data_IF_482401124789
#
_entry.id   IF_482401124789
#
_cell.length_a   1.000
_cell.length_b   1.000
_cell.length_c   1.000
_cell.angle_alpha   90.00
_cell.angle_beta   90.00
_cell.angle_gamma   90.00
#
_symmetry.space_group_name_H-M   'P 1'
#
loop_
_entity.id
_entity.type
_entity.pdbx_description
1 polymer ?
#
# COMPACT_ATOMS: atom_id res chain seq x y z
N UNK A 1 -6.51 20.01 11.58
CA UNK A 1 -7.97 18.90 12.09
C UNK A 1 -7.56 17.96 13.22
N UNK A 2 -8.15 17.02 14.02
CA UNK A 2 -7.37 16.04 14.46
C UNK A 2 -7.26 14.46 13.93
N UNK A 3 -6.18 13.78 13.56
CA UNK A 3 -6.34 12.48 12.85
C UNK A 3 -7.39 11.54 12.89
N UNK A 4 -8.03 10.97 12.21
CA UNK A 4 -8.95 10.16 12.67
C UNK A 4 -8.52 8.78 13.75
N UNK A 5 -9.11 7.99 14.42
CA UNK A 5 -8.69 7.25 15.62
C UNK A 5 -8.86 6.18 14.92
N UNK A 6 -9.29 5.55 13.87
CA UNK A 6 -8.71 4.45 13.09
C UNK A 6 -7.54 4.36 12.50
N UNK A 7 -6.87 5.66 12.46
CA UNK A 7 -4.66 5.93 11.91
C UNK A 7 -4.32 5.66 13.33
N UNK A 8 -4.75 5.53 14.45
CA UNK A 8 -3.48 5.74 15.77
C UNK A 8 -3.10 4.63 15.98
N UNK A 9 -3.89 3.33 15.12
CA UNK A 9 -2.81 2.25 14.72
C UNK A 9 -1.49 2.35 14.34
N UNK A 10 -1.19 3.02 13.63
CA UNK A 10 -0.37 3.79 12.64
C UNK A 10 0.21 4.49 13.16
N UNK A 11 0.65 5.07 13.57
CA UNK A 11 1.52 6.74 14.60
C UNK A 11 2.59 6.60 13.53
N UNK A 12 3.22 7.83 13.14
CA UNK A 12 3.94 7.78 12.19
C UNK A 12 5.74 7.47 12.28
N UNK A 13 5.49 7.24 13.80
CA UNK A 13 7.04 6.38 14.28
C UNK A 13 7.34 4.85 13.81
N UNK A 14 5.72 4.28 14.24
CA UNK A 14 5.13 2.84 13.86
C UNK A 14 5.83 2.53 12.38
N UNK A 15 5.56 3.60 11.68
CA UNK A 15 5.66 3.55 9.68
C UNK A 15 7.41 4.17 9.73
N UNK A 16 7.91 4.90 10.40
CA UNK A 16 9.11 5.21 10.36
C UNK A 16 10.14 4.09 10.51
N UNK A 17 9.33 3.13 11.55
CA UNK A 17 10.59 2.06 12.23
C UNK A 17 10.59 0.84 11.00
N UNK A 18 9.55 0.80 9.86
CA UNK A 18 8.98 -0.06 8.71
C UNK A 18 11.00 -0.44 8.68
N UNK A 19 11.76 0.61 8.13
CA UNK A 19 13.10 0.50 7.36
C UNK A 19 12.66 0.94 5.83
N UNK A 20 13.11 -0.01 4.92
CA UNK A 20 12.74 0.59 3.43
C UNK A 20 11.17 -0.65 3.37
N UNK A 21 10.67 0.37 2.53
CA UNK A 21 9.48 -0.16 2.06
C UNK A 21 8.98 0.07 0.23
N UNK A 22 8.23 -0.62 -0.21
CA UNK A 22 7.35 -0.45 -1.57
C UNK A 22 6.21 0.33 -0.98
N UNK A 23 6.18 1.54 -1.56
CA UNK A 23 5.19 2.51 -1.91
C UNK A 23 4.63 2.57 -3.09
N UNK A 24 2.99 2.31 -2.79
CA UNK A 24 2.69 2.91 -3.94
C UNK A 24 1.40 4.26 -3.84
N UNK A 25 1.42 4.99 -4.64
CA UNK A 25 0.60 6.34 -4.65
C UNK A 25 0.21 6.50 -5.77
N UNK A 26 -0.96 7.48 -6.63
CA UNK A 26 -1.70 8.02 -7.49
C UNK A 26 -0.43 8.21 -8.17
N UNK A 27 -0.39 8.21 -9.45
CA UNK A 27 0.77 8.60 -10.56
C UNK A 27 0.19 10.30 -11.17
N UNK A 28 -0.91 10.06 -10.50
CA UNK A 28 -1.54 11.76 -10.61
C UNK A 28 -0.82 12.71 -9.27
N UNK A 29 -0.36 12.06 -8.26
CA UNK A 29 0.39 13.01 -6.84
C UNK A 29 1.42 12.95 -7.48
N UNK A 30 1.90 14.41 -6.89
CA UNK A 30 3.42 14.71 -7.53
C UNK A 30 4.24 14.41 -5.88
N UNK A 31 3.90 13.65 -4.59
CA UNK A 31 4.31 13.55 -3.83
C UNK A 31 3.71 11.96 -3.24
N UNK A 32 5.00 10.94 -3.01
CA UNK A 32 4.14 9.88 -2.55
C UNK A 32 3.46 9.69 -1.41
N UNK A 33 3.52 10.76 -0.47
CA UNK A 33 2.95 10.78 0.47
C UNK A 33 2.03 11.90 0.68
N UNK A 34 1.11 12.25 -0.67
CA UNK A 34 -0.09 12.81 -1.00
C UNK A 34 -1.28 11.93 -0.42
N UNK A 35 -1.04 10.28 -0.36
CA UNK A 35 -1.96 9.30 -0.13
C UNK A 35 -2.10 9.41 1.59
N UNK A 36 -0.55 9.08 2.04
CA UNK A 36 -1.10 9.51 3.76
C UNK A 36 -1.90 10.73 3.84
N UNK A 37 -1.52 11.85 3.76
CA UNK A 37 -2.12 13.36 4.32
C UNK A 37 -3.81 13.18 3.90
N UNK A 38 -4.11 12.18 3.20
CA UNK A 38 -5.80 12.18 2.75
C UNK A 38 -6.77 10.87 3.43
N UNK A 39 -5.38 10.25 3.75
CA UNK A 39 -5.85 8.63 4.52
C UNK A 39 -6.82 9.04 5.72
N UNK A 40 -7.64 8.04 6.07
CA UNK A 40 -8.55 8.29 7.30
C UNK A 40 -8.56 6.95 7.75
N UNK A 41 -8.45 5.76 7.28
CA UNK A 41 -8.59 4.38 7.55
C UNK A 41 -6.94 3.72 7.15
N UNK A 42 -6.46 2.39 7.63
CA UNK A 42 -5.97 1.55 7.43
C UNK A 42 -6.45 0.06 7.54
N UNK A 43 -5.50 -0.77 6.88
CA UNK A 43 -6.04 -2.04 6.96
C UNK A 43 -4.91 -2.91 6.56
N UNK A 44 -4.48 -3.91 7.39
CA UNK A 44 -3.79 -4.67 6.59
C UNK A 44 -3.77 -5.96 5.75
N UNK A 45 -3.49 -6.59 4.64
CA UNK A 45 -3.94 -6.99 3.39
C UNK A 45 -2.67 -8.16 3.27
N UNK A 46 -3.21 -9.33 3.89
CA UNK A 46 -2.58 -10.75 3.81
C UNK A 46 -2.82 -11.69 2.39
N UNK A 47 -1.98 -11.78 1.69
CA UNK A 47 -2.07 -12.44 -0.02
C UNK A 47 -0.86 -13.81 0.36
N UNK A 48 -1.66 -14.95 -0.11
CA UNK A 48 -0.76 -16.04 -0.66
C UNK A 48 -1.11 -16.31 -2.40
N UNK A 49 -0.14 -16.06 -3.01
CA UNK A 49 -0.33 -16.89 -4.06
C UNK A 49 0.75 -17.40 -4.76
N UNK A 50 0.99 -17.75 -6.60
CA UNK A 50 1.73 -18.94 -6.55
C UNK A 50 3.23 -18.18 -6.58
N UNK A 51 3.74 -17.33 -6.76
CA UNK A 51 5.00 -16.61 -6.29
C UNK A 51 5.38 -15.82 -4.77
N UNK A 52 4.54 -16.37 -3.52
CA UNK A 52 4.54 -16.28 -1.97
C UNK A 52 3.66 -15.58 -1.88
N UNK A 53 4.37 -15.06 -0.58
CA UNK A 53 3.20 -14.25 0.30
C UNK A 53 3.44 -12.73 0.05
N UNK A 54 2.05 -12.34 0.18
CA UNK A 54 2.18 -10.48 -0.40
C UNK A 54 1.64 -10.16 1.18
N UNK A 55 2.45 -8.98 1.89
CA UNK A 55 1.74 -8.14 2.68
C UNK A 55 1.73 -6.69 2.44
N UNK A 56 0.76 -6.13 2.22
CA UNK A 56 0.44 -4.83 2.56
C UNK A 56 -0.36 -3.73 3.24
N UNK A 57 0.41 -2.68 4.02
CA UNK A 57 -0.58 -2.23 4.84
C UNK A 57 -1.84 -1.09 4.05
N UNK A 58 -2.83 -1.13 3.44
CA UNK A 58 -3.41 -0.12 2.60
C UNK A 58 -4.87 0.75 3.45
N UNK A 59 -4.26 1.88 2.81
CA UNK A 59 -4.93 3.07 3.25
C UNK A 59 -5.84 3.79 2.89
N UNK A 60 -7.07 3.73 3.16
CA UNK A 60 -7.77 4.48 2.34
C UNK A 60 -8.51 5.99 2.51
N UNK A 61 -8.78 6.70 1.61
CA UNK A 61 -9.57 8.16 1.95
C UNK A 61 -10.92 8.17 2.37
N UNK A 62 -11.57 9.35 2.52
CA UNK A 62 -12.66 9.47 3.10
C UNK A 62 -13.84 9.11 2.36
N UNK A 63 -13.57 8.71 1.09
CA UNK A 63 -14.33 8.48 -0.20
C UNK A 63 -14.57 6.77 -0.10
N UNK A 64 -13.72 5.98 0.77
CA UNK A 64 -13.42 4.44 0.96
C UNK A 64 -12.75 4.28 0.17
N UNK A 65 -12.03 4.74 -1.11
CA UNK A 65 -11.02 4.59 -2.06
C UNK A 65 -9.53 4.07 -1.48
N UNK A 66 -8.75 2.99 -1.44
CA UNK A 66 -7.57 3.32 -1.47
C UNK A 66 -6.87 4.15 -2.18
N UNK A 67 -5.93 4.42 -1.22
CA UNK A 67 -5.15 6.48 -1.70
C UNK A 67 -3.72 6.15 -1.66
N UNK A 68 -3.61 4.92 -1.17
CA UNK A 68 -1.60 4.80 -0.61
C UNK A 68 -1.50 3.45 0.01
N UNK A 69 -0.84 2.70 -0.14
CA UNK A 69 -0.39 1.41 -0.07
C UNK A 69 1.11 1.41 -0.07
N UNK A 70 1.71 0.71 1.31
CA UNK A 70 2.79 0.22 1.40
C UNK A 70 3.07 -1.69 1.75
N UNK A 71 3.97 -1.73 0.87
CA UNK A 71 3.99 -3.47 0.85
C UNK A 71 5.57 -3.73 1.33
N UNK A 72 5.46 -4.57 2.79
CA UNK A 72 6.17 -4.86 2.71
C UNK A 72 7.65 -5.55 1.94
N UNK A 73 9.06 -5.67 1.49
CA UNK A 73 9.98 -6.19 1.48
C UNK A 73 10.85 -7.05 1.85
N UNK A 74 11.89 -8.01 1.52
CA UNK A 74 12.64 -8.77 2.41
C UNK A 74 13.51 -7.62 2.99
N UNK A 75 13.87 -6.49 2.54
CA UNK A 75 14.74 -5.67 2.94
C UNK A 75 14.12 -4.51 4.28
N UNK A 76 12.60 -4.50 4.84
CA UNK A 76 11.71 -4.50 5.65
C UNK A 76 12.06 -4.55 7.12
N UNK A 77 11.63 -3.90 7.82
CA UNK A 77 12.27 -4.80 9.28
C UNK A 77 10.91 -4.82 10.04
N UNK A 78 11.38 -6.70 9.84
CA UNK A 78 9.80 -7.84 9.72
C UNK A 78 9.64 -7.44 11.36
N UNK A 79 10.18 -6.92 12.28
CA UNK A 79 9.52 -6.97 13.79
C UNK A 79 8.82 -6.10 13.94
N UNK A 80 9.44 -4.78 13.32
CA UNK A 80 8.52 -3.99 13.12
C UNK A 80 7.36 -3.94 12.25
N UNK A 81 7.09 -4.30 10.98
CA UNK A 81 6.28 -4.66 10.40
C UNK A 81 4.67 -5.55 11.14
N UNK A 82 5.50 -6.71 11.48
CA UNK A 82 4.15 -7.73 12.65
C UNK A 82 3.58 -7.28 13.52
N UNK A 83 4.56 -6.27 14.27
CA UNK A 83 4.11 -5.17 15.65
C UNK A 83 2.60 -4.45 15.00
N UNK A 84 2.84 -3.80 13.45
CA UNK A 84 1.57 -3.19 13.02
C UNK A 84 0.20 -3.87 12.35
N UNK A 85 0.89 -4.68 11.77
CA UNK A 85 0.27 -5.72 11.25
C UNK A 85 -1.41 -6.62 12.65
N UNK A 86 -0.34 -6.67 13.58
CA UNK A 86 -1.11 -6.81 15.13
C UNK A 86 -2.20 -5.22 15.56
N UNK A 87 -1.83 -5.03 15.23
CA UNK A 87 -2.40 -3.16 15.31
C UNK A 87 -3.50 -2.60 14.77
N UNK A 88 -3.54 -3.39 13.10
CA UNK A 88 -4.35 -2.63 12.65
C UNK A 88 -5.11 -3.72 11.76
N UNK A 89 -6.16 -3.41 12.07
CA UNK A 89 -7.53 -4.38 11.10
C UNK A 89 -7.14 -5.27 9.81
N UNK A 90 -7.19 -6.47 10.02
CA UNK A 90 -6.82 -7.35 8.82
C UNK A 90 -7.97 -7.22 8.08
N UNK A 91 -7.90 -7.08 6.54
CA UNK A 91 -8.97 -7.10 5.49
C UNK A 91 -8.84 -8.64 5.58
N UNK A 92 -10.02 -9.46 6.66
CA UNK A 92 -10.25 -11.20 5.96
C UNK A 92 -10.31 -10.92 4.19
N UNK A 93 -9.48 -12.17 3.92
CA UNK A 93 -10.34 -12.49 2.23
C UNK A 93 -10.94 -13.14 2.99
N UNK A 94 -12.51 -13.16 2.23
CA UNK A 94 -14.03 -13.90 3.03
C UNK A 94 -13.76 -15.28 1.97
N UNK A 95 -13.04 -16.21 2.14
CA UNK A 95 -13.40 -17.27 1.53
C UNK A 95 -14.75 -17.94 1.38
N UNK A 96 -15.17 -17.34 -0.13
CA UNK A 96 -16.37 -18.24 -0.07
C UNK A 96 -17.88 -18.42 0.62
N UNK A 97 -18.79 -17.90 0.28
CA UNK A 97 -20.14 -18.25 0.27
C UNK A 97 -21.01 -17.88 -1.44
N UNK A 98 -20.22 -17.43 -2.14
CA UNK A 98 -20.72 -17.00 -3.38
C UNK A 98 -19.57 -17.49 -4.21
N UNK A 99 -19.25 -18.14 -4.95
CA UNK A 99 -19.21 -18.03 -6.32
C UNK A 99 -19.10 -17.24 -7.45
N UNK A 100 -18.71 -16.15 -7.36
CA UNK A 100 -18.69 -14.87 -7.83
C UNK A 100 -17.76 -13.85 -7.54
N UNK A 101 -16.99 -13.11 -8.91
CA UNK A 101 -15.85 -11.98 -8.57
C UNK A 101 -16.17 -11.04 -7.93
N UNK A 102 -16.37 -11.07 -6.51
CA UNK A 102 -16.15 -9.80 -5.95
C UNK A 102 -15.31 -9.06 -5.51
N UNK A 103 -14.25 -9.36 -6.30
CA UNK A 103 -12.62 -8.79 -6.34
C UNK A 103 -12.96 -8.20 -7.69
N UNK A 104 -13.60 -8.28 -8.26
CA UNK A 104 -14.02 -7.40 -9.70
C UNK A 104 -15.14 -6.05 -9.48
N UNK A 105 -15.49 -6.34 -7.78
CA UNK A 105 -16.17 -4.87 -7.64
C UNK A 105 -15.71 -3.75 -7.13
N UNK A 106 -14.30 -3.77 -6.84
CA UNK A 106 -13.59 -2.82 -7.02
C UNK A 106 -13.95 -1.81 -8.52
N UNK A 107 -14.74 -1.18 -8.95
CA UNK A 107 -15.31 -0.63 -10.01
C UNK A 107 -14.19 -0.21 -10.60
N UNK A 108 -13.59 -0.75 -11.81
CA UNK A 108 -12.74 -0.74 -13.14
C UNK A 108 -12.79 0.63 -13.84
N UNK A 109 -13.80 1.88 -12.78
CA UNK A 109 -13.65 3.13 -12.83
C UNK A 109 -12.78 3.86 -12.52
N UNK A 110 -11.35 3.75 -13.30
CA UNK A 110 -10.39 4.57 -12.33
C UNK A 110 -9.60 4.16 -11.34
N UNK A 111 -9.21 2.65 -11.37
CA UNK A 111 -7.98 2.44 -10.49
C UNK A 111 -7.20 3.93 -11.12
N UNK A 112 -6.22 4.18 -9.73
CA UNK A 112 -5.15 4.71 -9.68
C UNK A 112 -3.83 4.48 -10.44
N UNK A 113 -3.30 5.07 -11.53
CA UNK A 113 -1.96 4.87 -12.75
C UNK A 113 -0.93 4.99 -10.96
N UNK A 114 -1.29 3.78 -10.45
CA UNK A 114 -0.21 3.31 -9.25
C UNK A 114 1.48 3.85 -9.84
N UNK A 115 1.65 4.70 -8.87
CA UNK A 115 3.40 4.87 -9.01
C UNK A 115 3.76 4.00 -8.16
N UNK A 116 4.65 2.70 -8.38
CA UNK A 116 5.58 2.36 -7.14
C UNK A 116 6.75 2.88 -7.22
N UNK A 117 7.01 3.19 -5.63
CA UNK A 117 8.49 3.82 -5.15
C UNK A 117 9.12 3.12 -4.04
N UNK A 118 10.25 2.94 -4.20
CA UNK A 118 11.02 2.08 -2.93
C UNK A 118 11.45 3.56 -2.22
N UNK A 119 11.01 3.36 -0.58
CA UNK A 119 11.16 4.43 0.02
C UNK A 119 11.17 3.99 1.68
N UNK A 120 11.59 5.07 2.37
CA UNK A 120 12.14 5.11 3.75
C UNK A 120 11.50 6.03 4.23
N UNK A 121 10.63 5.59 4.79
CA UNK A 121 9.60 6.77 6.28
C UNK A 121 10.58 7.27 6.99
N UNK A 122 10.00 8.06 7.38
CA UNK A 122 10.66 9.21 8.68
C UNK A 122 9.52 9.90 9.48
N UNK A 123 9.75 9.96 10.58
CA UNK A 123 8.76 10.80 11.58
C UNK A 123 9.50 11.87 11.61
N UNK A 124 8.44 12.98 11.70
CA UNK A 124 9.06 14.34 12.20
C UNK A 124 8.33 14.91 13.10
N UNK A 125 9.70 15.07 14.34
CA UNK A 125 8.59 15.55 16.04
C UNK A 125 8.02 16.89 15.37
N UNK A 126 7.14 17.31 16.05
CA UNK A 126 6.32 18.75 16.35
C UNK A 126 5.57 19.28 14.93
N UNK A 127 5.16 18.41 14.10
CA UNK A 127 4.21 18.23 12.78
C UNK A 127 2.36 17.95 12.90
N UNK A 128 1.74 18.36 12.78
CA UNK A 128 0.70 17.55 12.42
C UNK A 128 0.66 16.23 12.25
N UNK A 129 -0.16 15.24 12.77
CA UNK A 129 -0.02 14.18 12.13
C UNK A 129 0.03 13.74 10.29
N UNK A 130 -0.30 14.29 10.15
CA UNK A 130 -0.83 14.11 8.61
C UNK A 130 0.50 14.47 8.14
N UNK A 131 1.34 15.05 8.67
CA UNK A 131 2.74 16.21 7.81
C UNK A 131 4.02 15.90 8.75
N UNK A 132 3.64 14.90 9.73
CA UNK A 132 4.54 14.35 10.71
C UNK A 132 5.20 13.17 10.17
N UNK A 133 5.26 12.84 8.49
CA UNK A 133 5.96 11.99 7.55
C UNK A 133 6.21 12.39 7.15
N UNK A 134 7.87 11.94 6.86
CA UNK A 134 8.63 12.32 5.23
C UNK A 134 8.74 11.04 4.77
N UNK A 135 9.46 11.31 3.19
CA UNK A 135 10.18 9.77 3.08
C UNK A 135 11.24 10.90 2.20
N UNK A 136 12.66 9.96 2.07
CA UNK A 136 13.54 9.85 1.44
C UNK A 136 13.36 8.27 0.26
N UNK A 137 13.88 8.64 -0.99
CA UNK A 137 14.54 7.31 -1.57
C UNK A 137 15.51 6.29 -1.00
N UNK A 138 15.06 5.32 -1.22
CA UNK A 138 16.13 3.95 -0.79
C UNK A 138 16.59 3.20 -1.58
N UNK A 139 17.96 2.83 -2.01
CA UNK A 139 18.40 1.64 -2.73
C UNK A 139 17.96 0.36 -1.99
N UNK A 140 17.43 -0.74 -2.61
CA UNK A 140 17.29 -2.17 -2.31
C UNK A 140 17.98 -2.59 -2.63
N UNK A 141 18.33 -4.09 -1.76
CA UNK A 141 18.69 -4.99 -2.09
C UNK A 141 18.72 -5.47 -3.30
N UNK A 142 19.51 -6.61 -3.95
CA UNK A 142 18.91 -7.25 -4.77
C UNK A 142 17.45 -7.37 -4.65
N UNK A 143 17.46 -8.97 -3.71
CA UNK A 143 16.03 -9.49 -3.18
C UNK A 143 15.34 -8.15 -3.02
N UNK A 144 14.97 -7.41 -2.78
CA UNK A 144 14.38 -6.05 -2.82
C UNK A 144 13.56 -5.74 -3.97
N UNK A 145 14.47 -5.71 -4.69
CA UNK A 145 14.02 -5.25 -5.80
C UNK A 145 13.33 -6.12 -6.62
N UNK A 146 13.96 -7.57 -6.59
CA UNK A 146 13.35 -8.71 -7.45
C UNK A 146 11.71 -8.82 -6.73
N UNK A 147 11.84 -8.47 -5.70
CA UNK A 147 9.98 -8.82 -4.56
C UNK A 147 9.37 -7.29 -5.30
N UNK A 148 9.76 -6.09 -4.94
CA UNK A 148 9.59 -5.05 -5.53
C UNK A 148 8.87 -5.30 -7.01
N UNK A 149 9.68 -5.28 -7.71
CA UNK A 149 9.55 -5.52 -9.47
C UNK A 149 8.32 -6.70 -9.53
N UNK A 150 8.07 -7.50 -8.78
CA UNK A 150 7.00 -8.89 -8.83
C UNK A 150 5.81 -7.90 -8.29
N UNK A 151 5.83 -7.67 -7.10
CA UNK A 151 4.70 -6.85 -6.78
C UNK A 151 4.26 -6.03 -8.18
N UNK A 152 5.04 -4.77 -7.89
CA UNK A 152 4.63 -4.14 -9.57
C UNK A 152 3.93 -4.67 -10.86
N UNK A 153 4.96 -5.70 -11.23
CA UNK A 153 4.03 -6.67 -12.02
C UNK A 153 2.80 -7.38 -11.99
N UNK A 154 2.67 -7.58 -10.65
CA UNK A 154 1.44 -7.89 -10.33
C UNK A 154 -0.32 -6.98 -10.31
N UNK A 155 0.87 -5.62 -10.10
CA UNK A 155 0.05 -4.54 -9.98
C UNK A 155 -0.59 -3.99 -11.39
N UNK A 156 0.52 -4.07 -12.27
CA UNK A 156 0.64 -3.81 -13.72
C UNK A 156 -0.08 -4.79 -14.71
N UNK A 157 -0.59 -6.23 -14.35
CA UNK A 157 -1.14 -6.81 -14.75
C UNK A 157 -2.68 -6.95 -14.62
N UNK A 158 -2.59 -6.19 -13.20
CA UNK A 158 -4.25 -5.96 -12.91
C UNK A 158 -4.33 -4.60 -13.55
N UNK A 159 -3.31 -4.13 -14.55
CA UNK A 159 -3.50 -2.48 -15.51
C UNK A 159 -4.06 -2.62 -16.88
N UNK A 160 -3.84 -4.36 -17.15
CA UNK A 160 -4.27 -4.05 -19.20
C UNK A 160 -4.04 -5.82 -18.72
N UNK A 161 -5.68 -6.12 -19.39
CA UNK A 161 -6.09 -5.56 -20.90
C UNK A 161 -6.94 -4.52 -21.31
N UNK A 162 -6.72 -3.79 -21.66
CA UNK A 162 -7.60 -2.63 -22.40
C UNK A 162 -7.17 -2.23 -23.88
N UNK A 163 -7.01 -3.23 -24.54
CA UNK A 163 -6.17 -2.77 -25.93
C UNK A 163 -6.49 -3.99 -27.03
N UNK A 164 -7.55 -3.26 -27.83
CA UNK A 164 -8.02 -4.43 -28.79
C UNK A 164 -7.16 -4.95 -29.52
N UNK A 165 -7.54 -6.71 -30.26
CA UNK A 165 -7.30 -6.94 -31.50
C UNK A 165 -8.45 -7.80 -32.13
N UNK A 166 -9.51 -6.53 -33.00
CA UNK A 166 -10.42 -7.31 -33.34
C UNK A 166 -8.77 -7.40 -34.57
N UNK A 167 -9.13 -8.60 -35.27
CA UNK A 167 -8.43 -8.89 -36.69
C UNK A 167 -9.74 -8.83 -37.45
N UNK A 168 -9.95 -8.19 -39.06
CA UNK A 168 -10.60 -7.96 -39.99
C UNK A 168 -11.55 -8.91 -40.43
#
# INVERSE_FOLDING_TARGET
MARPAALHSCPPDALAALGPVLCLHDARDRHPLSGWRRAVQVHAHVSLDSEGPSEALCFRSADGECCWQLHRLPDSDFLAWERLLDCVPVEACQADTHPGPRWRAVRLSAWPRWRPCALRLHAVPGLPAEQALAAADVDLSRLGREAADRIARRLGGLIGFGGGLAPA
#
